data_IF_835877384089
#
_entry.id   IF_835877384089
#
_cell.length_a   1.000
_cell.length_b   1.000
_cell.length_c   1.000
_cell.angle_alpha   90.00
_cell.angle_beta   90.00
_cell.angle_gamma   90.00
#
_symmetry.space_group_name_H-M   'P 1'
#
loop_
_entity.id
_entity.type
_entity.pdbx_description
1 polymer ?
#
# COMPACT_ATOMS: atom_id res chain seq x y z
N UNK A 1 9.13 24.46 6.20
CA UNK A 1 10.25 23.49 6.92
C UNK A 1 10.30 22.56 5.53
N UNK A 2 10.94 21.90 4.74
CA UNK A 2 11.50 20.85 4.19
C UNK A 2 10.83 19.73 4.61
N UNK A 3 10.13 18.91 4.71
CA UNK A 3 9.57 17.46 5.53
C UNK A 3 11.02 16.37 5.44
N UNK A 4 11.61 16.68 6.23
CA UNK A 4 12.61 15.32 6.23
C UNK A 4 12.33 13.71 5.91
N UNK A 5 13.57 13.23 5.04
CA UNK A 5 12.90 11.86 4.68
C UNK A 5 12.86 11.17 5.98
N UNK A 6 12.27 10.06 5.92
CA UNK A 6 12.86 9.10 7.01
C UNK A 6 13.96 8.20 6.82
N UNK A 7 14.10 7.53 7.74
CA UNK A 7 15.28 6.82 7.76
C UNK A 7 15.34 5.44 7.18
N UNK A 8 14.21 5.18 7.23
CA UNK A 8 13.94 3.64 6.74
C UNK A 8 13.48 3.53 4.78
N UNK A 9 13.48 4.96 4.53
CA UNK A 9 13.71 4.90 3.80
C UNK A 9 15.05 4.46 3.04
N UNK A 10 15.97 4.81 3.66
CA UNK A 10 16.92 4.66 3.02
C UNK A 10 17.35 3.16 2.15
N UNK A 11 16.79 1.97 1.81
CA UNK A 11 16.59 1.44 0.89
C UNK A 11 16.44 2.07 -0.40
N UNK A 12 16.17 3.66 -0.59
CA UNK A 12 16.02 3.60 -2.25
C UNK A 12 17.61 4.63 -2.73
N UNK A 13 18.10 4.14 -2.02
CA UNK A 13 19.88 5.15 -2.16
C UNK A 13 20.55 3.32 -2.55
N UNK A 14 21.41 4.13 -3.72
CA UNK A 14 22.30 3.01 -4.00
C UNK A 14 23.89 2.50 -3.02
N UNK A 15 23.62 0.82 -3.78
CA UNK A 15 24.91 0.83 -2.60
C UNK A 15 25.97 1.49 -2.64
N UNK A 16 26.15 2.30 -3.58
CA UNK A 16 27.46 3.06 -3.94
C UNK A 16 26.83 4.16 -3.34
N UNK A 17 26.13 4.87 -3.19
CA UNK A 17 25.49 6.32 -2.45
C UNK A 17 25.78 6.17 -0.47
N UNK A 18 25.56 4.96 -0.65
CA UNK A 18 25.73 4.15 1.15
C UNK A 18 27.48 4.24 1.93
N UNK A 19 27.96 3.66 0.34
CA UNK A 19 29.59 3.45 0.31
C UNK A 19 30.22 4.69 0.94
N UNK A 20 29.70 5.70 -0.17
CA UNK A 20 30.37 6.96 0.23
C UNK A 20 29.91 7.70 1.18
N UNK A 21 28.92 7.66 1.93
CA UNK A 21 28.11 8.20 3.23
C UNK A 21 29.38 7.33 4.14
N UNK A 22 29.24 6.01 4.50
CA UNK A 22 29.88 5.07 4.99
C UNK A 22 31.41 5.75 5.42
N UNK A 23 32.35 6.20 4.05
CA UNK A 23 33.43 7.02 3.57
C UNK A 23 33.76 8.49 4.78
N UNK A 24 32.88 8.93 4.44
CA UNK A 24 32.60 10.01 5.00
C UNK A 24 32.69 10.13 6.43
N UNK A 25 31.86 9.23 7.01
CA UNK A 25 31.71 8.81 8.34
C UNK A 25 32.97 8.40 8.32
N UNK A 26 33.75 7.17 7.99
CA UNK A 26 35.28 7.30 8.58
C UNK A 26 35.98 8.47 8.70
N UNK A 27 35.93 9.22 7.72
CA UNK A 27 37.02 10.55 7.68
C UNK A 27 36.61 11.24 8.86
N UNK A 28 35.28 11.44 9.29
CA UNK A 28 35.29 12.80 10.59
C UNK A 28 35.52 12.24 11.67
N UNK A 29 35.53 10.88 12.23
CA UNK A 29 35.53 10.56 13.73
C UNK A 29 37.29 10.10 13.85
N UNK A 30 37.97 11.02 14.78
CA UNK A 30 38.73 10.36 15.07
C UNK A 30 39.15 10.14 16.60
N UNK A 31 39.46 8.68 16.78
CA UNK A 31 39.81 7.96 18.04
C UNK A 31 38.24 6.88 18.25
N UNK A 32 38.95 6.06 18.60
CA UNK A 32 38.66 4.53 18.68
C UNK A 32 37.50 4.18 17.53
N UNK A 33 38.25 4.37 16.05
CA UNK A 33 37.45 4.04 15.16
C UNK A 33 36.76 2.54 14.95
N UNK A 34 37.61 1.59 14.85
CA UNK A 34 37.30 0.00 14.29
C UNK A 34 35.74 -0.26 15.41
N UNK A 35 35.61 0.02 16.66
CA UNK A 35 34.29 -0.30 17.85
C UNK A 35 32.96 0.49 16.97
N UNK A 36 33.33 1.87 16.92
CA UNK A 36 31.95 2.85 16.56
C UNK A 36 31.87 2.23 15.50
N UNK A 37 32.86 2.16 14.06
CA UNK A 37 32.05 2.21 12.95
C UNK A 37 31.52 0.59 12.18
N UNK A 38 32.60 -0.67 13.46
CA UNK A 38 31.19 -1.82 13.75
C UNK A 38 30.03 -1.80 13.92
N UNK A 39 29.79 -1.29 15.02
CA UNK A 39 28.40 -0.79 15.50
C UNK A 39 27.76 0.07 14.74
N UNK A 40 27.79 1.24 13.93
CA UNK A 40 27.34 1.93 12.66
C UNK A 40 26.84 1.13 11.36
N UNK A 41 27.96 0.20 11.16
CA UNK A 41 27.86 -0.97 9.95
C UNK A 41 26.94 -1.86 10.25
N UNK A 42 27.13 -2.34 11.72
CA UNK A 42 25.73 -3.23 11.63
C UNK A 42 24.47 -2.60 12.30
N UNK A 43 24.39 -1.86 12.77
CA UNK A 43 22.80 -0.60 13.01
C UNK A 43 22.16 -0.91 10.99
N UNK A 44 23.00 -0.30 10.13
CA UNK A 44 22.83 -0.36 8.70
C UNK A 44 22.64 -1.33 8.05
N UNK A 45 23.33 -2.67 8.56
CA UNK A 45 22.95 -4.00 8.14
C UNK A 45 21.62 -4.84 8.45
N UNK A 46 21.42 -3.85 10.35
CA UNK A 46 19.87 -4.65 10.40
C UNK A 46 18.82 -3.70 10.32
N UNK A 47 19.22 -2.70 9.65
CA UNK A 47 18.19 -2.06 9.22
C UNK A 47 17.96 -2.45 7.54
N UNK A 48 18.58 -2.90 7.04
CA UNK A 48 18.10 -3.52 5.51
C UNK A 48 17.63 -4.75 6.08
N UNK A 49 18.32 -5.73 7.15
CA UNK A 49 17.61 -6.69 7.04
C UNK A 49 16.16 -6.49 7.84
N UNK A 50 15.30 -5.47 7.83
CA UNK A 50 14.08 -5.55 8.17
C UNK A 50 13.94 -5.59 9.62
N UNK A 51 15.09 -5.76 10.74
CA UNK A 51 14.87 -6.02 11.89
C UNK A 51 14.07 -4.84 12.86
N UNK A 52 12.77 -5.75 13.27
CA UNK A 52 12.29 -5.13 14.04
C UNK A 52 12.68 -4.15 14.96
N UNK A 53 13.38 -4.28 15.83
CA UNK A 53 14.39 -3.98 16.78
C UNK A 53 14.94 -2.07 16.33
N UNK A 54 15.48 -2.35 15.23
CA UNK A 54 15.80 -1.20 14.68
C UNK A 54 14.67 -0.94 13.77
N UNK A 55 13.83 -1.01 13.17
CA UNK A 55 12.82 -0.35 12.96
C UNK A 55 12.37 0.13 14.11
N UNK A 56 12.01 -0.05 15.20
CA UNK A 56 11.05 0.77 16.32
C UNK A 56 12.07 1.69 16.82
N UNK A 57 13.64 1.58 16.73
CA UNK A 57 14.21 2.82 17.24
C UNK A 57 14.36 4.29 15.90
N UNK A 58 13.74 3.70 14.82
CA UNK A 58 14.56 4.52 13.94
C UNK A 58 12.75 5.36 14.01
N UNK A 59 11.37 4.69 14.06
CA UNK A 59 10.43 5.35 14.37
C UNK A 59 10.44 6.14 15.15
N UNK A 60 10.63 5.80 16.40
CA UNK A 60 10.62 6.83 18.04
C UNK A 60 11.59 8.21 17.46
N UNK A 61 12.80 7.78 16.45
CA UNK A 61 13.39 8.87 16.29
C UNK A 61 12.59 9.85 15.18
N UNK A 62 12.05 9.41 14.07
CA UNK A 62 11.62 10.25 13.29
C UNK A 62 10.07 11.07 13.86
N UNK A 63 9.60 10.25 14.52
CA UNK A 63 8.84 11.14 15.66
C UNK A 63 9.36 12.18 16.43
N UNK A 64 9.99 12.33 17.11
CA UNK A 64 11.05 13.59 17.98
C UNK A 64 11.02 14.64 16.51
N UNK A 65 11.45 14.33 15.43
CA UNK A 65 11.93 15.23 14.37
C UNK A 65 10.56 15.38 13.26
N UNK A 66 9.53 14.65 13.85
CA UNK A 66 8.32 15.11 12.62
C UNK A 66 8.81 14.47 11.35
N UNK A 67 9.39 13.91 11.56
CA UNK A 67 9.69 13.27 9.82
C UNK A 67 8.71 12.00 9.56
N UNK A 68 8.39 11.76 8.47
CA UNK A 68 7.74 10.74 8.38
C UNK A 68 8.29 10.34 6.99
N UNK A 69 7.78 8.79 6.70
CA UNK A 69 8.49 7.85 5.86
C UNK A 69 7.77 8.21 4.59
N UNK A 70 8.16 8.73 3.48
CA UNK A 70 7.74 9.18 2.05
C UNK A 70 6.31 8.51 1.42
N UNK A 71 6.45 6.82 1.81
CA UNK A 71 5.22 5.94 1.44
C UNK A 71 4.27 6.22 2.95
N UNK A 72 4.34 6.59 3.97
CA UNK A 72 3.57 6.85 4.80
C UNK A 72 2.45 6.99 5.08
N UNK A 73 1.43 6.50 4.66
CA UNK A 73 -0.03 6.88 4.62
C UNK A 73 -0.20 7.42 6.05
N UNK A 74 -1.23 8.60 5.89
CA UNK A 74 -2.21 9.33 6.86
C UNK A 74 -3.25 8.49 7.20
N UNK A 75 -3.50 8.22 9.00
CA UNK A 75 -4.74 7.48 9.19
C UNK A 75 -5.93 7.55 8.61
N UNK A 76 -6.14 9.24 8.25
CA UNK A 76 -7.66 9.44 7.31
C UNK A 76 -7.59 8.56 5.77
N UNK A 77 -6.33 8.69 5.31
CA UNK A 77 -6.11 7.92 3.79
C UNK A 77 -6.04 6.40 4.06
N UNK A 78 -5.42 5.66 5.02
CA UNK A 78 -5.90 4.14 5.34
C UNK A 78 -7.29 3.88 5.24
N UNK A 79 -7.94 4.71 6.04
CA UNK A 79 -9.78 4.59 5.92
C UNK A 79 -10.23 4.84 4.99
N UNK A 80 -10.00 5.86 4.03
CA UNK A 80 -10.50 6.24 3.07
C UNK A 80 -10.22 5.00 1.70
N UNK A 81 -9.12 4.28 2.03
CA UNK A 81 -8.29 3.28 0.69
C UNK A 81 -9.00 2.30 1.41
N UNK A 82 -9.48 2.12 2.41
CA UNK A 82 -10.12 0.62 3.05
C UNK A 82 -11.85 0.81 2.60
N UNK A 83 -12.17 1.54 3.17
CA UNK A 83 -13.48 1.63 2.65
C UNK A 83 -14.25 1.62 1.11
N UNK A 84 -13.36 2.17 0.50
CA UNK A 84 -12.93 1.74 -1.27
C UNK A 84 -12.80 0.55 -1.66
N UNK A 85 -11.72 -0.25 -1.28
CA UNK A 85 -11.50 -1.86 -1.35
C UNK A 85 -13.07 -2.42 -1.08
N UNK A 86 -13.59 -1.74 0.19
CA UNK A 86 -15.05 -3.23 0.77
C UNK A 86 -16.52 -2.27 -0.27
N UNK A 87 -15.74 -0.72 -0.85
CA UNK A 87 -17.37 -0.49 -1.36
C UNK A 87 -17.18 -1.17 -2.62
N UNK A 88 -15.90 -1.47 -3.20
CA UNK A 88 -15.66 -1.92 -4.88
C UNK A 88 -16.29 -3.62 -4.46
N UNK A 89 -15.54 -4.44 -3.51
CA UNK A 89 -16.30 -5.22 -3.76
C UNK A 89 -17.43 -5.27 -3.83
N UNK A 90 -18.48 -4.94 -2.73
CA UNK A 90 -20.27 -4.47 -3.35
C UNK A 90 -20.88 -4.23 -4.22
N UNK A 91 -19.84 -3.20 -4.96
CA UNK A 91 -19.86 -2.53 -6.52
C UNK A 91 -20.40 -3.70 -7.66
N UNK A 92 -18.92 -5.06 -7.13
CA UNK A 92 -18.62 -5.99 -8.47
C UNK A 92 -19.69 -7.35 -7.72
N UNK A 93 -19.85 -7.31 -6.60
CA UNK A 93 -20.81 -8.28 -6.00
C UNK A 93 -22.35 -8.06 -6.27
N UNK A 94 -22.88 -6.83 -5.94
CA UNK A 94 -24.36 -6.74 -5.48
C UNK A 94 -24.37 -4.97 -6.43
N UNK A 95 -23.14 -4.44 -7.25
CA UNK A 95 -24.12 -3.05 -7.69
C UNK A 95 -24.21 -2.09 -6.99
N UNK A 96 -23.51 -2.01 -5.80
CA UNK A 96 -23.29 -0.71 -4.76
C UNK A 96 -22.96 0.28 -5.65
N UNK A 97 -23.40 1.10 -5.55
CA UNK A 97 -23.16 2.89 -6.16
C UNK A 97 -21.47 3.11 -5.07
N UNK A 98 -20.41 3.34 -6.16
CA UNK A 98 -19.77 4.08 -4.79
C UNK A 98 -19.55 5.55 -5.37
N UNK A 99 -20.24 6.07 -4.56
CA UNK A 99 -20.10 8.06 -4.35
C UNK A 99 -19.44 8.60 -2.76
N UNK A 100 -18.45 9.70 -3.60
CA UNK A 100 -17.87 10.27 -2.48
C UNK A 100 -18.57 11.14 -1.41
N UNK A 101 -20.00 10.70 -1.46
CA UNK A 101 -21.32 11.61 -0.51
C UNK A 101 -21.16 10.03 0.59
N UNK A 102 -21.46 9.06 0.11
CA UNK A 102 -21.39 8.06 1.14
C UNK A 102 -19.89 7.60 1.96
N UNK A 103 -19.08 7.86 1.18
CA UNK A 103 -17.75 7.47 1.87
C UNK A 103 -17.88 8.84 2.93
N UNK A 104 -18.32 10.15 3.02
CA UNK A 104 -18.44 11.57 3.78
C UNK A 104 -18.86 11.54 4.90
N UNK A 105 -20.48 10.36 4.57
CA UNK A 105 -21.28 9.97 5.72
C UNK A 105 -20.93 9.07 6.75
N UNK A 106 -19.91 8.22 5.71
CA UNK A 106 -19.18 6.81 6.67
C UNK A 106 -18.28 7.41 7.33
N UNK A 107 -17.50 8.64 6.88
CA UNK A 107 -16.51 9.04 7.74
C UNK A 107 -16.59 10.11 8.44
N UNK A 108 -17.64 10.78 8.88
CA UNK A 108 -18.38 11.82 9.39
C UNK A 108 -18.78 10.75 11.13
N UNK A 109 -19.69 9.34 10.22
CA UNK A 109 -19.96 8.66 11.36
C UNK A 109 -18.72 7.91 12.71
N UNK A 110 -18.12 7.85 11.89
CA UNK A 110 -17.01 6.84 12.50
C UNK A 110 -15.51 7.78 13.17
N UNK A 111 -14.89 9.32 12.41
CA UNK A 111 -14.21 9.88 13.27
C UNK A 111 -14.64 11.21 14.17
N UNK A 112 -16.66 11.10 13.92
CA UNK A 112 -17.02 12.08 15.04
C UNK A 112 -16.57 13.85 14.91
N UNK A 113 -15.95 14.28 13.85
CA UNK A 113 -14.90 15.47 14.16
C UNK A 113 -16.00 16.56 15.09
N UNK A 114 -15.33 17.04 15.83
CA UNK A 114 -14.76 18.47 16.58
C UNK A 114 -15.72 19.59 16.25
N UNK A 115 -16.11 20.27 15.62
CA UNK A 115 -16.84 21.48 15.26
C UNK A 115 -16.64 21.65 13.41
N UNK A 116 -16.71 23.17 13.52
CA UNK A 116 -16.93 23.02 11.92
C UNK A 116 -15.88 23.00 11.00
N UNK A 117 -14.36 23.60 11.99
CA UNK A 117 -13.09 23.18 11.23
C UNK A 117 -12.62 21.69 10.43
N UNK A 118 -12.77 21.08 11.89
CA UNK A 118 -12.81 19.53 12.00
C UNK A 118 -13.52 18.71 10.81
N UNK A 119 -14.81 19.28 10.71
CA UNK A 119 -15.57 18.72 9.54
C UNK A 119 -15.20 19.30 8.00
N UNK A 120 -14.39 20.56 8.13
CA UNK A 120 -14.08 21.13 6.95
C UNK A 120 -12.57 20.12 6.07
N UNK A 121 -12.30 20.07 7.10
CA UNK A 121 -10.52 19.53 7.40
C UNK A 121 -10.54 17.86 6.76
N UNK A 122 -12.03 17.29 7.69
CA UNK A 122 -12.06 16.03 7.21
C UNK A 122 -12.72 15.81 5.87
N UNK A 123 -13.69 16.57 5.34
CA UNK A 123 -13.95 16.36 4.18
C UNK A 123 -12.77 16.56 3.25
N UNK A 124 -12.47 17.76 3.19
CA UNK A 124 -11.06 18.36 2.67
C UNK A 124 -10.48 16.96 1.95
N UNK A 125 -9.57 16.71 3.23
CA UNK A 125 -8.59 15.51 3.04
C UNK A 125 -9.45 14.23 2.27
N UNK A 126 -10.46 13.74 2.88
CA UNK A 126 -11.43 12.60 2.16
C UNK A 126 -11.67 12.52 1.20
N UNK A 127 -12.25 13.95 0.64
CA UNK A 127 -12.35 13.83 -0.65
C UNK A 127 -11.26 13.63 -2.04
N UNK A 128 -9.99 14.28 -1.53
CA UNK A 128 -8.51 14.41 -2.08
C UNK A 128 -8.54 12.77 -2.25
N UNK A 129 -8.20 11.50 -1.18
CA UNK A 129 -7.89 10.77 -1.17
C UNK A 129 -8.94 9.80 -2.03
N UNK A 130 -10.39 10.08 -1.87
CA UNK A 130 -11.08 9.40 -2.22
C UNK A 130 -11.17 9.16 -3.93
N UNK A 131 -11.05 10.97 -4.67
CA UNK A 131 -10.47 10.89 -5.71
C UNK A 131 -9.08 10.19 -6.63
N UNK A 132 -8.30 10.38 -5.54
CA UNK A 132 -6.72 9.73 -5.87
C UNK A 132 -7.02 8.07 -5.87
N UNK A 133 -7.34 7.35 -4.83
CA UNK A 133 -8.01 5.58 -5.32
C UNK A 133 -9.09 5.06 -6.06
N UNK A 134 -10.43 6.10 -6.37
CA UNK A 134 -11.25 5.90 -6.64
C UNK A 134 -10.73 5.80 -8.16
N UNK A 135 -10.26 6.92 -8.90
CA UNK A 135 -9.44 7.00 -10.47
C UNK A 135 -8.33 6.08 -10.43
N UNK A 136 -7.47 5.65 -9.43
CA UNK A 136 -6.60 4.17 -9.38
C UNK A 136 -7.53 2.73 -9.55
N UNK A 137 -8.68 2.70 -8.80
CA UNK A 137 -9.59 2.02 -9.40
C UNK A 137 -9.85 1.31 -10.25
N UNK A 138 -10.71 2.23 -10.63
CA UNK A 138 -11.25 2.96 -12.05
C UNK A 138 -10.21 2.34 -13.08
N UNK A 139 -9.09 2.86 -13.05
CA UNK A 139 -8.18 2.74 -14.19
C UNK A 139 -7.75 0.78 -14.26
N UNK A 140 -7.79 0.52 -12.79
CA UNK A 140 -7.21 -1.17 -12.77
C UNK A 140 -8.72 -1.99 -13.05
N UNK A 141 -9.79 -1.52 -12.93
CA UNK A 141 -10.91 -2.15 -13.72
C UNK A 141 -10.78 -2.39 -14.74
N UNK A 142 -10.87 -1.10 -15.35
CA UNK A 142 -10.89 -1.40 -17.08
C UNK A 142 -9.93 -1.62 -17.71
N UNK A 143 -8.36 -1.76 -17.15
CA UNK A 143 -7.70 -2.99 -17.59
C UNK A 143 -7.90 -4.52 -17.58
N UNK A 144 -8.29 -4.80 -16.77
CA UNK A 144 -8.71 -6.08 -15.92
C UNK A 144 -9.76 -6.36 -17.41
N UNK A 145 -10.75 -5.47 -17.66
CA UNK A 145 -11.99 -5.83 -18.17
C UNK A 145 -11.62 -6.00 -19.88
N UNK A 146 -10.07 -5.17 -20.17
CA UNK A 146 -9.86 -4.92 -21.68
C UNK A 146 -8.45 -6.38 -21.86
N UNK A 147 -8.06 -7.23 -20.84
CA UNK A 147 -7.16 -8.19 -20.81
C UNK A 147 -7.72 -9.42 -21.76
N UNK A 148 -7.04 -9.75 -22.62
CA UNK A 148 -7.52 -10.70 -23.35
C UNK A 148 -7.37 -11.96 -22.61
N UNK A 149 -6.53 -12.44 -21.96
CA UNK A 149 -6.27 -13.34 -20.79
C UNK A 149 -7.59 -13.84 -19.94
N UNK A 150 -7.96 -12.59 -19.04
CA UNK A 150 -9.08 -12.57 -18.31
C UNK A 150 -9.90 -12.92 -19.11
N UNK A 151 -10.45 -12.37 -19.85
CA UNK A 151 -11.02 -13.22 -20.99
C UNK A 151 -11.27 -14.33 -21.67
N UNK A 152 -9.79 -14.78 -21.43
CA UNK A 152 -10.34 -16.25 -22.49
C UNK A 152 -10.47 -17.22 -21.10
N UNK A 153 -9.76 -16.30 -19.87
CA UNK A 153 -10.57 -17.50 -18.62
C UNK A 153 -12.19 -17.38 -18.24
N UNK A 154 -12.35 -16.16 -18.28
CA UNK A 154 -13.97 -16.24 -18.59
C UNK A 154 -14.69 -17.17 -19.49
N UNK A 155 -13.95 -16.89 -20.54
CA UNK A 155 -14.67 -18.22 -21.93
C UNK A 155 -14.72 -19.41 -21.36
N UNK A 156 -13.33 -19.80 -20.46
CA UNK A 156 -13.32 -21.16 -19.91
C UNK A 156 -14.27 -21.46 -19.35
N UNK A 157 -14.89 -20.24 -17.98
CA UNK A 157 -15.13 -20.83 -16.80
C UNK A 157 -16.95 -20.12 -17.29
N UNK A 158 -17.46 -20.00 -17.64
CA UNK A 158 -18.19 -19.17 -17.72
C UNK A 158 -19.73 -19.40 -17.31
N UNK A 159 -19.71 -19.92 -16.59
CA UNK A 159 -20.76 -20.28 -15.32
C UNK A 159 -20.60 -19.04 -13.85
N UNK A 160 -19.01 -18.63 -14.07
CA UNK A 160 -18.59 -18.04 -13.20
C UNK A 160 -18.01 -16.15 -13.47
N UNK A 161 -18.27 -15.29 -12.25
CA UNK A 161 -17.55 -13.92 -12.64
C UNK A 161 -16.39 -14.28 -12.21
N UNK A 162 -15.64 -14.53 -13.23
CA UNK A 162 -14.21 -14.43 -13.11
C UNK A 162 -13.65 -13.18 -13.59
N UNK A 163 -14.44 -12.18 -14.41
CA UNK A 163 -13.72 -10.74 -15.03
C UNK A 163 -13.84 -10.07 -13.04
N UNK A 164 -14.80 -9.62 -12.96
CA UNK A 164 -14.86 -9.08 -11.65
C UNK A 164 -14.53 -9.79 -10.60
N UNK A 165 -14.32 -10.84 -10.17
CA UNK A 165 -13.22 -11.65 -9.19
C UNK A 165 -11.87 -11.23 -9.27
N UNK A 166 -11.39 -11.63 -10.69
CA UNK A 166 -9.63 -10.90 -11.16
C UNK A 166 -9.73 -9.78 -10.04
N UNK A 167 -10.59 -8.61 -11.01
CA UNK A 167 -10.26 -7.25 -11.40
C UNK A 167 -10.85 -6.97 -9.36
N UNK A 168 -11.31 -7.42 -8.32
CA UNK A 168 -11.66 -7.73 -7.21
C UNK A 168 -9.95 -7.42 -6.51
N UNK A 169 -9.37 -8.74 -6.67
CA UNK A 169 -7.94 -8.93 -6.62
C UNK A 169 -6.79 -8.03 -6.81
N UNK A 170 -7.12 -7.14 -8.09
CA UNK A 170 -6.26 -6.20 -8.54
C UNK A 170 -6.45 -5.12 -7.53
N UNK A 171 -7.73 -4.90 -7.31
CA UNK A 171 -8.30 -3.56 -6.25
C UNK A 171 -7.88 -3.89 -4.86
N UNK A 172 -7.80 -5.04 -4.83
CA UNK A 172 -6.84 -4.94 -2.88
C UNK A 172 -5.23 -5.28 -3.05
N UNK A 173 -4.86 -5.46 -3.97
CA UNK A 173 -3.46 -5.38 -4.01
C UNK A 173 -2.78 -6.62 -3.85
N UNK A 174 -3.73 -8.00 -3.91
CA UNK A 174 -3.49 -9.50 -4.29
C UNK A 174 -2.94 -9.89 -5.61
N UNK A 175 -3.33 -9.35 -6.73
CA UNK A 175 -3.36 -10.03 -7.49
C UNK A 175 -2.61 -9.02 -8.44
N UNK A 176 -1.53 -8.68 -9.88
CA UNK A 176 -1.95 -7.94 -11.05
C UNK A 176 -1.82 -9.00 -12.15
N UNK A 177 -1.33 -7.93 -12.99
CA UNK A 177 -2.00 -8.62 -14.35
C UNK A 177 -0.31 -9.09 -15.01
N UNK A 178 0.03 -9.97 -14.60
CA UNK A 178 1.16 -10.45 -14.38
C UNK A 178 0.69 -11.82 -15.78
N UNK A 179 1.62 -13.09 -15.96
CA UNK A 179 1.00 -14.33 -16.06
C UNK A 179 0.74 -14.98 -15.52
N UNK A 180 2.04 -15.13 -14.05
CA UNK A 180 1.99 -15.85 -12.92
C UNK A 180 0.66 -15.60 -11.96
N UNK A 181 0.63 -14.31 -11.60
CA UNK A 181 -1.00 -14.10 -11.24
C UNK A 181 -2.38 -14.63 -12.03
N UNK A 182 -2.37 -14.52 -13.65
CA UNK A 182 -3.30 -15.37 -13.69
C UNK A 182 -3.62 -16.65 -13.98
N UNK A 183 -2.35 -17.47 -13.96
CA UNK A 183 -2.12 -18.84 -13.43
C UNK A 183 -2.41 -19.57 -12.34
N UNK A 184 -1.89 -18.46 -11.19
CA UNK A 184 -2.43 -18.78 -9.90
C UNK A 184 -4.08 -18.79 -9.50
N UNK A 185 -4.17 -17.06 -10.45
CA UNK A 185 -6.16 -17.42 -9.90
C UNK A 185 -6.54 -18.52 -11.36
N UNK A 186 -6.05 -18.76 -11.69
CA UNK A 186 -6.90 -19.93 -12.57
C UNK A 186 -6.80 -21.61 -11.67
N UNK A 187 -5.68 -21.76 -11.02
CA UNK A 187 -5.40 -22.57 -10.41
C UNK A 187 -6.71 -22.73 -8.83
N UNK A 188 -6.68 -21.48 -8.07
CA UNK A 188 -7.82 -21.39 -7.57
C UNK A 188 -9.19 -21.49 -8.56
N UNK A 189 -9.83 -21.46 -9.03
CA UNK A 189 -10.48 -21.70 -10.06
C UNK A 189 -11.27 -23.05 -9.75
N UNK A 190 -9.81 -23.97 -10.69
CA UNK A 190 -9.91 -25.21 -10.84
C UNK A 190 -9.87 -26.34 -9.40
N UNK A 191 -9.53 -25.53 -7.99
CA UNK A 191 -9.81 -26.18 -6.98
C UNK A 191 -11.05 -25.81 -6.28
N UNK A 192 -11.43 -24.69 -6.55
CA UNK A 192 -13.26 -24.55 -6.22
C UNK A 192 -14.25 -24.83 -7.28
N UNK A 193 -13.84 -25.53 -8.59
CA UNK A 193 -14.98 -25.62 -9.58
C UNK A 193 -15.09 -27.09 -9.47
N UNK A 194 -13.48 -28.01 -8.51
CA UNK A 194 -13.72 -29.42 -8.44
C UNK A 194 -14.05 -30.08 -8.01
N UNK A 195 -15.40 -31.06 -8.40
CA UNK A 195 -16.66 -31.56 -7.84
C UNK A 195 -15.75 -32.26 -6.74
N UNK A 196 -15.73 -32.53 -5.12
CA UNK A 196 -15.78 -33.40 -4.51
C UNK A 196 -16.58 -34.93 -4.90
N UNK A 197 -15.92 -36.12 -5.30
CA UNK A 197 -16.60 -36.93 -5.04
C UNK A 197 -17.04 -37.57 -3.63
N UNK A 198 -18.22 -37.45 -3.64
CA UNK A 198 -18.94 -37.39 -2.67
C UNK A 198 -19.64 -39.29 -2.93
#
# INVERSE_FOLDING_TARGET
MKKGISLLDIHKYSNQAMHVLYNEVCAEFEGNKEKLLAELGMFFLKLFRENEEAKKIIKDMDKIDGIKAQNSKSPNEKRVETWLKKAYFEHLYGGYSISRNFLLAFMITIIKPSGEEGKKKLKYSSTRYFEQYNDKFKKRLKRCRENERVLELQQKYQKLNIVDAFAYGLIIDKFNTTNEDLEWFEKMIQIMTKKKEL
#
